data_IF_113663423349
#
_entry.id   IF_113663423349
#
_cell.length_a   1.000
_cell.length_b   1.000
_cell.length_c   1.000
_cell.angle_alpha   90.00
_cell.angle_beta   90.00
_cell.angle_gamma   90.00
#
_symmetry.space_group_name_H-M   'P 1'
#
loop_
_entity.id
_entity.type
_entity.pdbx_description
1 polymer ?
#
# COMPACT_ATOMS: atom_id res chain seq x y z
N UNK A 1 11.49 0.65 48.91
CA UNK A 1 10.19 2.13 49.03
C UNK A 1 10.92 3.04 48.38
N UNK A 2 12.05 3.24 47.68
CA UNK A 2 11.99 4.24 46.80
C UNK A 2 12.16 3.57 44.85
N UNK A 3 12.10 2.44 44.95
CA UNK A 3 11.93 1.93 43.57
C UNK A 3 9.73 1.72 43.65
N UNK A 4 9.25 1.72 44.13
CA UNK A 4 7.90 1.90 44.74
C UNK A 4 7.60 3.37 44.29
N UNK A 5 8.02 4.17 44.98
CA UNK A 5 8.12 5.69 44.48
C UNK A 5 8.15 6.23 43.07
N UNK A 6 9.09 5.22 42.27
CA UNK A 6 9.93 5.89 40.89
C UNK A 6 8.93 5.38 40.28
N UNK A 7 8.07 3.99 40.08
CA UNK A 7 7.22 3.24 39.18
C UNK A 7 5.54 4.28 39.34
N UNK A 8 5.55 4.69 40.91
CA UNK A 8 4.18 5.51 41.04
C UNK A 8 4.06 6.76 40.25
N UNK A 9 5.47 7.56 40.51
CA UNK A 9 5.22 8.96 39.66
C UNK A 9 5.62 8.40 37.94
N UNK A 10 5.81 7.51 37.55
CA UNK A 10 6.24 7.28 36.36
C UNK A 10 4.50 6.90 35.72
N UNK A 11 3.76 6.30 36.60
CA UNK A 11 2.73 5.65 36.35
C UNK A 11 1.15 7.41 36.02
N UNK A 12 1.50 7.72 37.17
CA UNK A 12 0.88 9.17 37.34
C UNK A 12 1.63 9.96 36.27
N UNK A 13 2.67 10.13 35.69
CA UNK A 13 3.07 10.86 34.69
C UNK A 13 2.75 10.64 33.57
N UNK A 14 2.30 9.23 33.04
CA UNK A 14 1.48 8.43 32.00
C UNK A 14 0.31 9.16 32.43
N UNK A 15 -0.47 8.92 32.88
CA UNK A 15 -1.95 8.78 33.19
C UNK A 15 -2.00 10.51 33.22
N UNK A 16 -1.30 11.08 33.67
CA UNK A 16 -1.41 13.04 33.15
C UNK A 16 -1.26 12.83 32.20
N UNK A 17 -0.20 12.63 31.54
CA UNK A 17 -0.10 12.58 29.63
C UNK A 17 -1.11 12.20 28.99
N UNK A 18 -2.21 12.07 29.31
CA UNK A 18 -3.34 10.89 28.98
C UNK A 18 -4.60 11.57 29.07
N UNK A 19 -4.61 12.10 29.69
CA UNK A 19 -5.73 13.23 30.36
C UNK A 19 -5.45 14.95 29.78
N UNK A 20 -4.61 14.94 29.33
CA UNK A 20 -4.20 16.40 28.22
C UNK A 20 -4.18 16.01 26.91
N UNK A 21 -4.51 14.72 26.50
CA UNK A 21 -3.59 14.46 25.23
C UNK A 21 -5.05 15.16 23.89
N UNK A 22 -4.71 15.79 23.28
CA UNK A 22 -5.71 16.47 21.90
C UNK A 22 -5.28 15.70 21.19
N UNK A 23 -5.93 14.42 20.69
CA UNK A 23 -5.49 13.98 19.62
C UNK A 23 -6.18 14.78 17.88
N UNK A 24 -7.31 15.31 17.95
CA UNK A 24 -7.80 16.23 16.86
C UNK A 24 -6.91 17.33 16.99
N UNK A 25 -5.83 17.87 17.80
CA UNK A 25 -5.17 18.93 17.70
C UNK A 25 -3.86 18.35 17.00
N UNK A 26 -3.35 17.35 17.42
CA UNK A 26 -2.43 16.70 16.65
C UNK A 26 -2.37 16.30 15.24
N UNK A 27 -3.50 15.59 15.10
CA UNK A 27 -3.91 15.17 13.72
C UNK A 27 -3.93 16.65 12.69
N UNK A 28 -4.59 17.60 12.95
CA UNK A 28 -4.44 18.99 12.18
C UNK A 28 -2.94 19.30 12.13
N UNK A 29 -2.58 19.76 13.26
CA UNK A 29 -1.11 20.00 13.21
C UNK A 29 -0.17 19.52 12.16
N UNK A 30 -0.47 18.25 12.16
CA UNK A 30 0.30 17.28 10.88
C UNK A 30 0.01 17.45 9.59
N UNK A 31 -1.75 17.50 9.59
CA UNK A 31 -2.20 18.00 8.40
C UNK A 31 -1.95 19.46 7.77
N UNK A 32 -2.02 19.87 8.78
CA UNK A 32 -1.44 20.90 8.37
C UNK A 32 -0.12 21.81 7.68
N UNK A 33 0.68 20.95 8.20
CA UNK A 33 2.49 20.88 7.59
C UNK A 33 2.15 20.58 6.33
N UNK A 34 1.45 19.35 5.75
CA UNK A 34 0.83 19.04 4.39
C UNK A 34 2.36 18.57 3.43
N UNK A 35 3.21 17.99 4.62
CA UNK A 35 4.38 17.83 4.36
C UNK A 35 4.53 15.99 4.66
N UNK A 36 3.91 15.52 5.01
CA UNK A 36 3.56 13.83 5.46
C UNK A 36 4.58 13.28 6.48
N UNK A 37 4.30 11.99 6.60
CA UNK A 37 5.46 11.41 6.99
C UNK A 37 6.97 11.77 7.34
N UNK A 38 7.12 11.88 5.36
CA UNK A 38 9.04 12.07 4.83
C UNK A 38 9.04 13.45 5.63
N UNK A 39 8.14 14.56 6.29
CA UNK A 39 8.39 15.83 6.54
C UNK A 39 9.02 15.51 8.27
N UNK A 40 7.97 14.87 8.45
CA UNK A 40 8.59 14.78 10.28
C UNK A 40 9.89 13.78 10.23
N UNK A 41 10.11 12.53 9.01
CA UNK A 41 11.55 12.06 9.04
C UNK A 41 12.76 13.39 8.86
N UNK A 42 12.51 13.55 8.37
CA UNK A 42 13.29 15.14 7.52
C UNK A 42 13.33 16.21 8.59
N UNK A 43 12.91 16.17 9.40
CA UNK A 43 12.89 16.91 10.86
C UNK A 43 13.99 16.59 11.92
N UNK A 44 14.16 15.52 11.81
CA UNK A 44 15.26 14.77 12.64
C UNK A 44 14.20 14.02 14.05
N UNK A 45 13.02 13.53 13.51
CA UNK A 45 11.95 12.81 15.08
C UNK A 45 13.28 11.76 15.45
N UNK A 46 12.85 11.65 16.72
CA UNK A 46 13.05 10.24 17.69
C UNK A 46 12.79 9.37 18.23
N UNK A 47 11.18 10.32 18.04
CA UNK A 47 9.78 9.55 18.56
C UNK A 47 9.22 9.64 17.69
N UNK A 48 7.93 8.81 17.26
CA UNK A 48 7.16 9.23 16.76
C UNK A 48 5.38 9.68 17.24
N UNK A 49 5.06 10.60 16.18
CA UNK A 49 3.93 11.38 17.16
C UNK A 49 2.75 10.23 18.14
N UNK A 50 2.28 10.72 19.00
CA UNK A 50 1.21 9.62 19.11
C UNK A 50 0.02 9.65 18.32
N UNK A 51 -0.43 9.79 17.52
CA UNK A 51 -0.99 10.14 16.17
C UNK A 51 -0.94 8.32 15.30
N UNK A 52 0.61 8.27 15.48
CA UNK A 52 0.98 6.62 14.73
C UNK A 52 0.82 5.79 15.77
N UNK A 53 0.76 5.76 17.49
CA UNK A 53 0.90 4.81 18.20
C UNK A 53 0.02 3.83 17.82
N UNK A 54 0.10 2.66 17.66
CA UNK A 54 -0.95 1.88 17.82
C UNK A 54 -1.39 1.67 19.47
N UNK A 55 -3.27 1.06 18.99
CA UNK A 55 -3.59 1.04 20.38
C UNK A 55 -2.80 -0.39 21.11
N UNK A 56 -2.78 -0.37 22.44
CA UNK A 56 -2.12 -1.35 23.18
C UNK A 56 -3.28 -3.04 22.65
N UNK A 57 -4.14 -3.33 22.62
CA UNK A 57 -4.75 -4.00 22.52
C UNK A 57 -4.77 -4.97 20.81
N UNK A 58 -4.21 -4.07 19.64
CA UNK A 58 -3.84 -4.32 18.62
C UNK A 58 -2.50 -4.61 18.93
N UNK A 59 -1.42 -3.95 19.28
CA UNK A 59 -0.05 -4.61 19.78
C UNK A 59 -0.43 -6.08 20.15
N UNK A 60 -1.38 -6.34 21.61
CA UNK A 60 -1.42 -7.37 22.25
C UNK A 60 -2.23 -8.62 21.25
N UNK A 61 -2.87 -8.40 20.27
CA UNK A 61 -3.43 -9.29 19.59
C UNK A 61 -2.34 -9.63 18.12
N UNK A 62 -1.23 -8.85 18.51
CA UNK A 62 -0.37 -9.42 17.46
C UNK A 62 0.51 -10.45 17.85
N UNK A 63 0.66 -10.22 18.87
CA UNK A 63 1.59 -11.83 19.62
C UNK A 63 0.95 -12.93 19.71
N UNK A 64 -0.53 -13.08 19.18
CA UNK A 64 -0.95 -14.00 19.32
C UNK A 64 -0.93 -14.86 17.73
N UNK A 65 -0.79 -14.10 16.46
CA UNK A 65 0.11 -14.58 15.29
C UNK A 65 0.96 -15.55 15.21
N UNK A 66 1.22 -16.94 15.08
CA UNK A 66 2.80 -17.57 14.86
C UNK A 66 2.88 -16.58 13.82
N UNK A 67 4.70 -16.28 13.91
CA UNK A 67 5.27 -16.31 12.75
C UNK A 67 6.03 -17.45 12.10
N UNK A 68 4.90 -17.69 11.00
CA UNK A 68 5.08 -18.96 10.31
C UNK A 68 5.87 -18.41 8.75
N UNK A 69 7.06 -19.05 8.24
CA UNK A 69 7.78 -18.95 6.88
C UNK A 69 7.19 -19.67 5.75
N UNK A 70 5.67 -19.13 5.89
CA UNK A 70 4.59 -19.74 4.79
C UNK A 70 5.20 -18.64 3.89
N UNK A 71 5.54 -19.85 2.55
CA UNK A 71 5.92 -18.72 1.18
C UNK A 71 4.43 -18.89 0.38
N UNK A 72 3.91 -17.28 -0.24
CA UNK A 72 3.08 -17.80 -1.05
C UNK A 72 3.20 -18.26 -2.19
N UNK A 73 2.26 -18.91 -2.72
CA UNK A 73 2.69 -19.45 -4.63
C UNK A 73 3.14 -18.80 -5.46
N UNK A 74 3.46 -19.05 -6.01
CA UNK A 74 4.33 -18.53 -7.56
C UNK A 74 4.26 -19.17 -8.31
N UNK A 75 3.82 -18.45 -9.24
CA UNK A 75 2.90 -18.73 -10.67
C UNK A 75 4.00 -18.28 -11.95
N UNK A 76 4.77 -18.58 -12.69
CA UNK A 76 5.59 -18.31 -13.92
C UNK A 76 4.73 -18.58 -15.32
N UNK A 77 4.71 -17.47 -15.68
CA UNK A 77 4.17 -17.10 -17.10
C UNK A 77 5.35 -17.18 -18.06
N UNK A 78 6.15 -18.12 -17.77
CA UNK A 78 7.03 -19.02 -19.25
C UNK A 78 5.96 -19.21 -19.96
N UNK A 79 6.27 -18.83 -21.26
CA UNK A 79 5.56 -19.77 -22.64
C UNK A 79 3.58 -19.74 -22.57
N UNK A 80 3.82 -18.98 -22.02
CA UNK A 80 2.12 -18.56 -21.31
C UNK A 80 1.25 -18.86 -22.59
N UNK A 81 1.50 -18.39 -23.97
CA UNK A 81 0.85 -18.79 -25.12
C UNK A 81 0.80 -20.10 -25.37
N UNK A 82 1.50 -21.25 -24.72
CA UNK A 82 1.56 -22.48 -25.21
C UNK A 82 0.55 -23.02 -24.50
N UNK A 83 -0.49 -23.93 -25.44
CA UNK A 83 -1.60 -24.58 -25.14
C UNK A 83 -1.63 -25.68 -23.71
N UNK A 84 -0.72 -26.00 -23.65
CA UNK A 84 -0.26 -27.62 -22.87
C UNK A 84 -0.11 -26.59 -21.11
N UNK A 85 0.82 -25.30 -21.22
CA UNK A 85 1.29 -24.55 -20.59
C UNK A 85 0.04 -23.22 -20.26
N UNK A 86 -0.48 -22.99 -21.35
CA UNK A 86 -2.08 -22.41 -20.22
C UNK A 86 -2.93 -22.74 -19.49
N UNK A 87 -2.93 -24.52 -19.87
CA UNK A 87 -3.94 -25.05 -18.58
C UNK A 87 -3.15 -25.13 -17.66
N UNK A 88 -1.94 -25.59 -17.64
CA UNK A 88 -1.25 -25.56 -16.46
C UNK A 88 -1.54 -24.36 -15.26
N UNK A 89 -1.32 -23.01 -16.11
CA UNK A 89 -1.33 -21.37 -15.45
C UNK A 89 -2.87 -21.72 -14.80
N UNK A 90 -3.61 -21.96 -15.58
CA UNK A 90 -4.78 -21.80 -15.45
C UNK A 90 -5.42 -22.43 -13.91
N UNK A 91 -4.79 -23.84 -14.18
CA UNK A 91 -4.82 -24.77 -12.85
C UNK A 91 -3.66 -24.21 -11.32
N UNK A 92 -3.25 -23.57 -11.43
CA UNK A 92 -2.07 -22.79 -10.81
C UNK A 92 -3.01 -21.58 -9.84
N UNK A 93 -3.30 -20.71 -10.80
CA UNK A 93 -3.86 -19.71 -10.47
C UNK A 93 -5.40 -19.93 -9.71
N UNK A 94 -6.01 -21.06 -10.34
CA UNK A 94 -7.51 -21.26 -9.60
C UNK A 94 -7.01 -21.92 -7.86
N UNK A 95 -6.04 -22.78 -8.22
CA UNK A 95 -5.64 -22.88 -6.56
C UNK A 95 -4.83 -22.11 -5.38
N UNK A 96 -4.31 -21.02 -6.31
CA UNK A 96 -3.66 -20.27 -5.39
C UNK A 96 -5.08 -19.18 -5.02
N UNK A 97 -5.50 -19.08 -5.85
CA UNK A 97 -6.66 -17.63 -5.87
C UNK A 97 -7.52 -18.56 -4.49
N UNK A 98 -7.76 -20.17 -4.70
CA UNK A 98 -9.05 -20.70 -3.60
C UNK A 98 -8.54 -20.60 -2.03
N UNK A 99 -6.91 -21.18 -2.25
CA UNK A 99 -6.37 -21.20 -1.23
C UNK A 99 -5.45 -20.27 -0.11
N UNK A 100 -5.06 -19.21 -1.01
CA UNK A 100 -4.63 -18.61 -0.60
C UNK A 100 -5.10 -16.56 -0.87
N UNK A 101 -5.55 -16.53 -1.97
CA UNK A 101 -6.07 -15.54 -2.32
C UNK A 101 -4.99 -14.45 -2.58
N UNK A 102 -3.70 -15.12 -2.77
CA UNK A 102 -2.52 -14.43 -2.89
C UNK A 102 -1.59 -15.18 -3.44
N UNK A 103 -0.87 -14.71 -4.66
CA UNK A 103 0.47 -15.21 -5.26
C UNK A 103 1.37 -14.14 -6.26
N UNK A 104 2.36 -14.78 -5.86
CA UNK A 104 3.73 -13.88 -6.74
C UNK A 104 3.30 -14.57 -8.15
N UNK A 105 3.54 -13.36 -9.56
CA UNK A 105 3.62 -13.80 -11.08
C UNK A 105 5.60 -13.62 -10.98
N UNK A 106 5.39 -14.46 -11.87
CA UNK A 106 7.60 -14.30 -12.31
C UNK A 106 7.21 -14.53 -14.06
N UNK A 107 7.96 -14.24 -14.50
CA UNK A 107 8.55 -13.74 -15.92
C UNK A 107 6.81 -13.55 -16.76
N UNK A 108 6.09 -12.63 -16.21
CA UNK A 108 5.24 -11.86 -16.28
C UNK A 108 5.05 -10.56 -17.59
N UNK A 109 6.33 -10.76 -18.42
CA UNK A 109 6.54 -9.99 -19.74
C UNK A 109 7.29 -8.14 -19.19
N UNK A 110 6.50 -7.86 -18.41
CA UNK A 110 6.72 -6.72 -18.39
C UNK A 110 8.46 -6.36 -17.89
N UNK A 111 9.48 -5.85 -19.00
CA UNK A 111 10.61 -4.98 -18.76
C UNK A 111 10.96 -4.73 -17.14
N UNK A 112 12.31 -5.08 -17.05
CA UNK A 112 12.77 -4.77 -15.63
C UNK A 112 13.03 -3.06 -15.36
N UNK A 113 13.13 -2.71 -16.74
CA UNK A 113 13.83 -1.57 -16.59
C UNK A 113 12.39 -0.29 -16.30
N UNK A 114 10.94 -0.81 -16.63
CA UNK A 114 9.98 -0.24 -16.31
C UNK A 114 9.46 -0.36 -15.06
N UNK A 115 9.56 -1.52 -14.43
CA UNK A 115 9.33 -1.90 -12.91
C UNK A 115 10.59 -1.00 -11.94
N UNK A 116 12.00 -0.93 -11.99
CA UNK A 116 12.85 -0.06 -11.84
C UNK A 116 12.61 1.72 -11.93
N UNK A 117 12.11 1.99 -12.89
CA UNK A 117 11.87 3.12 -13.42
C UNK A 117 10.66 3.62 -12.67
N UNK A 118 9.77 2.52 -12.66
CA UNK A 118 8.41 3.57 -11.78
C UNK A 118 9.24 3.64 -10.46
N UNK A 119 9.04 2.25 -9.76
CA UNK A 119 10.00 2.60 -8.36
C UNK A 119 10.88 3.89 -8.33
N UNK A 120 11.62 4.20 -8.85
CA UNK A 120 12.26 5.02 -8.47
C UNK A 120 12.20 6.37 -9.15
N UNK A 121 11.01 6.60 -9.87
CA UNK A 121 9.98 7.64 -10.06
C UNK A 121 9.37 7.98 -8.89
N UNK A 122 8.87 6.80 -8.21
CA UNK A 122 7.95 7.11 -7.48
C UNK A 122 8.84 7.85 -6.10
N UNK A 123 10.08 6.64 -5.73
CA UNK A 123 10.88 7.46 -4.58
C UNK A 123 11.53 9.22 -4.76
N UNK A 124 11.44 9.24 -6.17
CA UNK A 124 12.15 10.67 -6.62
C UNK A 124 11.04 11.56 -6.50
N UNK A 125 9.58 11.42 -6.52
CA UNK A 125 8.99 12.24 -6.33
C UNK A 125 8.90 12.22 -4.71
N UNK A 126 8.68 11.62 -3.66
CA UNK A 126 8.17 11.36 -2.36
C UNK A 126 9.85 11.96 -1.47
N UNK A 127 11.02 12.25 -2.54
CA UNK A 127 12.48 12.39 -1.62
C UNK A 127 12.41 14.07 -2.53
N UNK A 128 11.46 14.57 -3.31
CA UNK A 128 11.11 15.66 -3.40
C UNK A 128 11.06 16.89 -2.59
N UNK A 129 11.32 18.05 -1.82
CA UNK A 129 11.41 19.24 -1.45
C UNK A 129 9.17 19.69 -0.73
N UNK A 130 8.86 19.44 0.16
CA UNK A 130 7.93 19.51 1.06
C UNK A 130 6.89 20.36 -0.07
N UNK A 131 7.68 21.62 -0.34
CA UNK A 131 6.41 22.68 -0.83
C UNK A 131 6.34 22.48 -2.52
N UNK A 132 6.95 21.33 -3.36
CA UNK A 132 6.47 20.79 -4.50
C UNK A 132 5.74 19.56 -4.58
N UNK A 133 5.84 18.95 -3.26
CA UNK A 133 4.57 17.74 -3.40
C UNK A 133 3.45 18.50 -2.26
N UNK A 134 3.52 19.25 -2.11
CA UNK A 134 2.36 20.10 -1.42
C UNK A 134 1.15 20.80 -2.30
N UNK A 135 1.49 20.74 -3.55
CA UNK A 135 0.73 21.21 -5.02
C UNK A 135 -0.16 19.81 -5.15
N UNK A 136 -0.04 18.82 -5.16
CA UNK A 136 -0.81 17.61 -4.84
C UNK A 136 -1.09 17.34 -3.72
N UNK A 137 -1.02 18.06 -2.76
CA UNK A 137 -1.90 17.55 -1.26
C UNK A 137 -3.46 18.01 -1.19
N UNK A 138 -4.44 17.03 -1.44
CA UNK A 138 -5.69 17.00 -1.37
C UNK A 138 -6.20 16.33 -0.58
N UNK A 139 -7.45 16.67 0.07
CA UNK A 139 -8.67 15.48 1.08
C UNK A 139 -9.43 15.16 -0.05
N UNK A 140 -10.32 15.93 -0.91
CA UNK A 140 -10.47 15.92 -2.28
C UNK A 140 -10.75 14.63 -3.19
N UNK A 141 -11.32 13.58 -2.78
CA UNK A 141 -11.42 12.57 -3.78
C UNK A 141 -11.76 12.45 -5.04
N UNK A 142 -12.40 13.51 -5.60
CA UNK A 142 -12.76 13.75 -7.03
C UNK A 142 -11.56 13.66 -7.97
N UNK A 143 -10.72 14.50 -7.07
CA UNK A 143 -8.99 14.88 -7.81
C UNK A 143 -8.93 13.60 -8.44
N UNK A 144 -7.80 13.42 -9.68
CA UNK A 144 -6.77 12.63 -10.36
C UNK A 144 -5.86 12.23 -9.63
N UNK A 145 -5.15 13.13 -9.20
CA UNK A 145 -3.88 13.16 -8.59
C UNK A 145 -3.90 13.72 -7.20
N UNK A 146 -3.67 12.92 -6.24
CA UNK A 146 -3.72 13.05 -5.26
C UNK A 146 -2.04 12.84 -4.20
N UNK A 147 -2.12 13.95 -3.34
CA UNK A 147 -0.70 13.11 -2.60
C UNK A 147 -1.30 13.87 -1.26
N UNK A 148 -0.84 12.29 -0.10
CA UNK A 148 -1.50 12.83 1.56
C UNK A 148 -0.46 11.15 2.13
N UNK A 149 -0.84 11.16 3.49
CA UNK A 149 -0.52 10.02 4.46
C UNK A 149 -1.59 9.18 4.47
N UNK A 150 -2.75 9.34 4.80
CA UNK A 150 -3.79 8.80 5.08
C UNK A 150 -5.09 9.23 5.20
N UNK A 151 -5.76 8.50 4.31
CA UNK A 151 -7.07 8.74 3.89
C UNK A 151 -8.37 9.02 4.98
N UNK A 152 -8.47 7.85 5.65
CA UNK A 152 -9.19 7.83 6.95
C UNK A 152 -8.44 8.12 8.10
N UNK A 153 -7.13 9.53 8.17
CA UNK A 153 -6.45 9.92 9.15
C UNK A 153 -7.45 10.28 10.16
N UNK A 154 -8.66 11.34 10.37
CA UNK A 154 -9.73 11.92 11.28
C UNK A 154 -10.77 10.28 11.85
N UNK A 155 -10.71 9.27 11.14
CA UNK A 155 -11.67 8.48 11.76
C UNK A 155 -11.14 7.19 12.18
N UNK A 156 -9.71 6.66 11.57
CA UNK A 156 -8.81 5.20 12.20
C UNK A 156 -8.47 5.93 13.60
N UNK A 157 -7.94 4.79 14.49
CA UNK A 157 -7.34 4.70 15.72
C UNK A 157 -5.90 5.27 16.08
N UNK A 158 -5.24 5.06 15.00
CA UNK A 158 -3.77 4.99 14.65
C UNK A 158 -3.90 5.65 13.33
N UNK A 159 -2.96 6.72 12.61
CA UNK A 159 -2.62 6.98 11.75
C UNK A 159 -1.30 5.78 11.11
N UNK A 160 -1.39 5.49 9.71
CA UNK A 160 -0.58 4.63 9.31
C UNK A 160 1.20 5.32 9.01
N UNK A 161 2.58 4.80 9.26
CA UNK A 161 3.74 5.68 9.00
C UNK A 161 3.91 5.38 7.62
N UNK A 162 3.09 6.03 6.79
CA UNK A 162 3.23 6.13 5.40
C UNK A 162 3.16 7.62 4.49
N UNK A 163 3.72 8.12 3.38
CA UNK A 163 2.73 8.86 2.75
C UNK A 163 2.26 7.98 1.22
N UNK A 164 1.50 8.46 0.42
CA UNK A 164 0.89 8.22 -0.96
C UNK A 164 0.45 9.20 -1.73
N UNK A 165 1.05 8.59 -3.23
CA UNK A 165 0.75 9.61 -4.47
C UNK A 165 -0.57 8.52 -4.96
N UNK A 166 -1.40 8.88 -5.01
CA UNK A 166 -2.57 8.37 -5.61
C UNK A 166 -2.88 8.88 -6.68
N UNK A 167 -3.01 7.68 -7.94
CA UNK A 167 -3.56 8.67 -9.56
C UNK A 167 -4.77 7.65 -9.59
N UNK A 168 -5.75 8.58 -9.75
CA UNK A 168 -7.07 7.87 -10.24
C UNK A 168 -7.57 7.77 -11.30
N UNK A 169 -8.30 6.44 -12.11
CA UNK A 169 -8.58 6.57 -13.25
C UNK A 169 -9.71 5.97 -13.26
N UNK A 170 -10.63 6.02 -12.06
CA UNK A 170 -11.30 5.22 -11.64
C UNK A 170 -12.94 5.55 -12.24
N UNK A 171 -12.98 7.02 -12.69
CA UNK A 171 -14.42 7.81 -13.37
C UNK A 171 -13.88 8.47 -14.94
N UNK A 172 -12.68 8.61 -14.88
CA UNK A 172 -11.96 9.00 -16.33
C UNK A 172 -11.48 8.12 -17.16
N UNK A 173 -11.34 6.60 -16.63
CA UNK A 173 -10.59 5.62 -17.56
C UNK A 173 -9.12 6.20 -18.06
N UNK A 174 -8.70 7.14 -18.09
CA UNK A 174 -7.74 7.69 -18.18
C UNK A 174 -6.86 8.71 -17.40
N UNK A 175 -5.84 9.23 -17.43
CA UNK A 175 -5.18 10.44 -17.06
C UNK A 175 -4.03 10.84 -18.41
N UNK A 176 -4.08 12.57 -18.11
CA UNK A 176 -3.17 12.92 -19.04
C UNK A 176 -2.01 12.77 -18.73
N UNK A 177 -0.83 12.99 -19.02
CA UNK A 177 0.55 12.92 -19.14
C UNK A 177 0.98 14.53 -17.97
N UNK A 178 0.16 15.51 -18.72
CA UNK A 178 0.13 16.73 -18.15
C UNK A 178 -0.49 16.69 -16.40
N UNK A 179 -1.36 15.85 -16.11
CA UNK A 179 -1.75 15.71 -14.75
C UNK A 179 -0.80 15.59 -13.90
N UNK A 180 0.40 14.27 -14.26
CA UNK A 180 1.26 13.70 -13.87
C UNK A 180 2.39 14.62 -13.09
N UNK A 181 3.00 14.36 -12.23
CA UNK A 181 4.36 15.19 -11.61
C UNK A 181 5.56 14.99 -12.80
N UNK A 182 5.66 15.89 -13.09
CA UNK A 182 6.73 15.96 -13.78
C UNK A 182 7.80 15.06 -13.87
N UNK A 183 8.48 14.62 -12.37
CA UNK A 183 9.69 13.84 -11.93
C UNK A 183 9.38 12.56 -12.46
N UNK A 184 8.56 12.10 -12.31
CA UNK A 184 7.80 10.81 -12.42
C UNK A 184 6.54 10.07 -13.54
N UNK A 185 6.31 10.83 -14.05
CA UNK A 185 5.27 11.37 -15.50
C UNK A 185 5.64 10.21 -16.40
N UNK A 186 6.63 10.46 -16.90
CA UNK A 186 7.10 9.11 -18.08
C UNK A 186 7.21 7.57 -17.55
N UNK A 187 7.65 7.35 -16.59
CA UNK A 187 8.21 6.19 -15.78
C UNK A 187 6.33 5.79 -14.94
N UNK A 188 5.28 6.38 -14.91
CA UNK A 188 4.10 6.35 -14.22
C UNK A 188 3.55 6.03 -15.70
N UNK A 189 3.30 6.67 -16.63
CA UNK A 189 2.78 6.15 -17.95
C UNK A 189 3.35 4.98 -18.85
N UNK A 190 4.41 4.61 -18.68
CA UNK A 190 4.99 3.58 -19.40
C UNK A 190 4.34 1.86 -18.32
N UNK A 191 5.21 2.16 -17.41
CA UNK A 191 4.35 1.32 -16.29
C UNK A 191 2.67 0.96 -16.42
N UNK A 192 1.71 2.16 -16.34
CA UNK A 192 0.08 1.90 -16.41
C UNK A 192 0.20 0.93 -17.84
N UNK A 193 0.71 1.47 -19.19
CA UNK A 193 0.61 0.55 -20.44
C UNK A 193 0.66 -0.65 -19.79
N UNK A 194 1.76 -1.30 -18.81
CA UNK A 194 2.41 -2.47 -19.17
C UNK A 194 1.63 -3.35 -18.38
N UNK A 195 1.59 -2.62 -16.79
CA UNK A 195 0.36 -3.24 -16.11
C UNK A 195 -0.69 -3.21 -16.19
N UNK A 196 -1.70 -2.60 -17.35
CA UNK A 196 -3.00 -2.91 -17.81
C UNK A 196 -2.87 -4.15 -18.65
N UNK A 197 -1.93 -4.17 -19.35
CA UNK A 197 -1.74 -5.96 -20.53
C UNK A 197 -1.76 -6.83 -19.50
N UNK A 198 -0.70 -6.67 -18.71
CA UNK A 198 -0.71 -7.74 -17.75
C UNK A 198 -1.65 -8.26 -16.32
N UNK A 199 -2.74 -6.86 -16.56
CA UNK A 199 -3.88 -7.15 -15.81
C UNK A 199 -4.90 -8.13 -16.50
N UNK A 200 -5.06 -7.52 -18.07
CA UNK A 200 -5.67 -8.00 -18.82
C UNK A 200 -6.04 -9.83 -19.25
N UNK A 201 -4.28 -9.75 -18.92
CA UNK A 201 -3.83 -11.33 -19.18
C UNK A 201 -4.61 -12.28 -17.33
N UNK A 202 -4.54 -11.37 -16.64
CA UNK A 202 -4.96 -12.22 -15.14
C UNK A 202 -5.78 -11.96 -15.12
N UNK A 203 -7.18 -11.32 -15.96
CA UNK A 203 -8.45 -11.52 -15.76
C UNK A 203 -8.89 -12.82 -16.26
N UNK A 204 -8.10 -12.97 -18.01
CA UNK A 204 -8.39 -14.14 -18.33
C UNK A 204 -7.78 -15.52 -17.80
N UNK A 205 -6.96 -15.80 -17.43
CA UNK A 205 -6.89 -16.49 -16.31
C UNK A 205 -8.04 -16.96 -15.15
N UNK A 206 -8.05 -15.58 -14.40
CA UNK A 206 -9.47 -15.71 -13.26
C UNK A 206 -10.71 -16.29 -13.86
N UNK A 207 -10.95 -15.72 -15.40
CA UNK A 207 -12.01 -16.14 -15.89
C UNK A 207 -12.31 -17.84 -16.28
N UNK A 208 -11.15 -18.18 -16.83
CA UNK A 208 -11.06 -19.76 -16.94
C UNK A 208 -10.73 -20.68 -15.80
N UNK A 209 -10.31 -20.02 -14.92
CA UNK A 209 -10.23 -20.81 -13.51
C UNK A 209 -11.98 -20.42 -12.70
N UNK A 210 -12.32 -19.45 -13.12
CA UNK A 210 -13.68 -20.35 -12.32
C UNK A 210 -14.15 -21.15 -13.80
N UNK A 211 -14.27 -21.42 -14.86
CA UNK A 211 -14.66 -22.51 -15.66
C UNK A 211 -15.49 -21.31 -16.08
N UNK A 212 -15.23 -19.86 -16.71
CA UNK A 212 -16.66 -19.01 -17.30
C UNK A 212 -15.46 -18.95 -18.96
N UNK A 213 -15.90 -17.97 -19.98
CA UNK A 213 -15.05 -17.68 -21.01
C UNK A 213 -14.07 -16.70 -20.39
N UNK A 214 -12.94 -16.93 -21.22
CA UNK A 214 -11.35 -15.98 -20.90
C UNK A 214 -11.79 -14.19 -20.77
N UNK A 215 -13.12 -13.64 -21.46
CA UNK A 215 -13.47 -12.25 -21.96
C UNK A 215 -14.62 -12.01 -21.18
N UNK A 216 -14.89 -13.31 -19.36
CA UNK A 216 -15.80 -12.84 -18.70
C UNK A 216 -15.33 -11.28 -17.89
N UNK A 217 -14.40 -11.74 -17.11
CA UNK A 217 -14.35 -11.05 -16.02
C UNK A 217 -13.72 -9.20 -17.05
N UNK A 218 -12.95 -9.47 -17.74
CA UNK A 218 -11.94 -8.25 -18.35
C UNK A 218 -12.88 -7.36 -19.38
N UNK A 219 -13.60 -8.39 -20.25
CA UNK A 219 -14.64 -7.51 -20.85
C UNK A 219 -16.22 -7.67 -20.82
N UNK A 220 -16.83 -8.50 -20.27
CA UNK A 220 -17.99 -8.79 -20.02
C UNK A 220 -18.81 -8.06 -18.71
N UNK A 221 -17.78 -8.07 -17.25
CA UNK A 221 -18.07 -7.68 -16.44
C UNK A 221 -17.04 -6.04 -16.03
N UNK A 222 -16.09 -5.35 -16.94
CA UNK A 222 -15.20 -4.84 -17.04
C UNK A 222 -14.71 -4.58 -15.80
N UNK A 223 -14.45 -5.34 -15.06
CA UNK A 223 -13.82 -5.64 -13.81
C UNK A 223 -12.22 -4.78 -13.55
N UNK A 224 -11.68 -4.96 -14.71
CA UNK A 224 -10.56 -3.75 -14.86
C UNK A 224 -10.23 -3.06 -15.39
N UNK A 225 -11.94 -2.04 -15.50
CA UNK A 225 -12.06 -0.44 -16.20
C UNK A 225 -11.49 0.03 -15.76
N UNK A 226 -12.30 0.26 -14.34
CA UNK A 226 -11.81 1.36 -12.96
C UNK A 226 -10.63 1.18 -12.63
N UNK A 227 -9.58 1.69 -12.03
CA UNK A 227 -7.96 1.68 -11.79
C UNK A 227 -8.11 2.67 -10.78
N UNK A 228 -7.15 2.12 -10.08
CA UNK A 228 -6.24 3.64 -9.28
C UNK A 228 -4.77 3.18 -8.97
N UNK A 229 -3.68 3.64 -9.22
CA UNK A 229 -2.25 3.90 -8.97
C UNK A 229 -2.29 4.09 -7.25
N UNK A 230 -1.51 3.46 -6.37
CA UNK A 230 -1.69 3.84 -4.94
C UNK A 230 -0.23 3.73 -5.00
N UNK A 231 0.46 4.89 -5.06
CA UNK A 231 2.00 4.62 -5.38
C UNK A 231 2.89 5.37 -3.25
N UNK A 232 2.61 3.83 -2.64
CA UNK A 232 3.17 4.03 -0.63
C UNK A 232 4.54 4.26 -0.89
N UNK A 233 4.76 5.26 0.23
CA UNK A 233 6.33 5.32 0.39
C UNK A 233 6.46 5.36 2.13
N UNK A 234 7.26 4.61 2.07
CA UNK A 234 7.79 4.19 3.79
C UNK A 234 8.93 4.49 4.39
N UNK A 235 8.87 5.73 4.88
CA UNK A 235 9.99 6.23 5.25
C UNK A 235 10.50 5.44 6.52
N UNK A 236 12.42 5.44 6.87
CA UNK A 236 12.48 4.59 8.10
C UNK A 236 11.82 5.48 9.62
N UNK A 237 11.69 4.28 10.02
CA UNK A 237 10.33 4.63 11.49
C UNK A 237 11.69 4.34 12.59
N UNK A 238 11.81 5.31 13.50
CA UNK A 238 12.39 5.36 14.60
C UNK A 238 12.22 4.75 15.96
N UNK A 239 10.26 4.52 15.80
CA UNK A 239 10.10 3.12 16.72
C UNK A 239 8.93 2.51 15.80
N UNK A 240 9.42 1.16 15.05
CA UNK A 240 8.85 0.67 14.08
C UNK A 240 8.00 -0.37 14.80
N UNK A 241 8.38 -0.56 15.87
CA UNK A 241 7.65 -1.84 16.92
C UNK A 241 6.49 -1.31 16.97
N UNK A 242 6.02 0.47 17.40
CA UNK A 242 4.27 1.04 17.78
C UNK A 242 3.91 1.50 16.52
N UNK A 243 4.13 1.25 15.23
CA UNK A 243 3.31 1.69 14.20
C UNK A 243 3.12 0.56 13.04
N UNK A 244 2.55 1.26 12.06
CA UNK A 244 2.29 0.47 10.88
C UNK A 244 2.45 1.23 9.52
N UNK A 245 3.00 0.46 8.61
CA UNK A 245 2.78 1.08 7.22
C UNK A 245 1.37 0.85 6.60
N UNK A 246 1.08 0.32 7.01
CA UNK A 246 -0.72 -0.37 6.53
C UNK A 246 -1.03 -1.25 7.23
N UNK A 247 -2.40 -0.62 7.88
CA UNK A 247 -3.02 -1.07 8.84
C UNK A 247 -4.13 -2.47 8.17
N UNK A 248 -4.24 -3.58 9.05
CA UNK A 248 -4.45 -4.88 8.68
C UNK A 248 -5.90 -4.80 7.87
N UNK A 249 -5.82 -4.94 6.62
CA UNK A 249 -7.24 -4.89 6.24
C UNK A 249 -7.79 -6.14 4.71
N UNK A 250 -8.57 -6.13 4.08
CA UNK A 250 -8.32 -6.57 2.60
C UNK A 250 -9.56 -5.85 1.79
N UNK A 251 -8.49 -6.06 0.40
CA UNK A 251 -8.43 -4.59 -0.66
C UNK A 251 -9.80 -4.89 -1.39
N UNK A 252 -10.30 -3.71 -1.51
CA UNK A 252 -11.86 -3.55 -2.08
C UNK A 252 -11.51 -3.74 -3.55
N UNK A 253 -11.06 -3.67 -4.78
CA UNK A 253 -10.86 -3.90 -5.79
C UNK A 253 -10.90 -5.27 -5.61
N UNK A 254 -11.30 -5.60 -7.34
CA UNK A 254 -11.21 -7.21 -7.71
C UNK A 254 -9.67 -7.99 -7.96
N UNK A 255 -8.79 -6.90 -8.03
CA UNK A 255 -7.53 -7.75 -8.07
C UNK A 255 -6.49 -6.50 -8.09
N UNK A 256 -5.82 -6.89 -7.04
CA UNK A 256 -4.44 -6.11 -7.01
C UNK A 256 -3.06 -6.43 -7.72
N UNK A 257 -2.30 -5.42 -8.60
CA UNK A 257 -1.44 -6.18 -8.78
C UNK A 257 0.10 -5.00 -7.98
N UNK A 258 0.76 -5.40 -7.35
CA UNK A 258 1.20 -5.18 -6.10
C UNK A 258 3.09 -5.46 -6.85
N UNK A 259 3.87 -4.17 -6.97
CA UNK A 259 5.13 -4.13 -6.98
C UNK A 259 5.87 -3.40 -5.60
N UNK A 260 6.83 -4.24 -5.13
CA UNK A 260 7.47 -3.84 -4.03
C UNK A 260 9.19 -3.61 -4.24
N UNK A 261 9.65 -2.61 -3.59
CA UNK A 261 10.71 -2.54 -3.78
C UNK A 261 12.18 -4.28 -2.83
N UNK A 262 13.15 -3.96 -3.03
CA UNK A 262 14.02 -5.42 -2.81
C UNK A 262 14.08 -5.37 -0.91
N UNK A 263 13.51 -4.33 -0.61
CA UNK A 263 13.18 -4.37 1.41
C UNK A 263 11.84 -5.13 1.73
N UNK A 264 10.97 -4.61 0.88
CA UNK A 264 9.64 -5.29 1.34
C UNK A 264 8.63 -5.12 1.96
N UNK A 265 8.49 -5.88 3.46
CA UNK A 265 7.23 -5.92 4.41
C UNK A 265 5.92 -5.85 4.40
N UNK A 266 5.75 -6.39 3.34
CA UNK A 266 4.32 -7.30 3.05
C UNK A 266 3.99 -8.34 4.11
N UNK A 267 3.25 -8.36 4.69
CA UNK A 267 2.34 -9.52 5.55
C UNK A 267 0.74 -10.06 4.74
N UNK A 268 0.92 -11.23 4.84
CA UNK A 268 -0.71 -11.82 4.48
C UNK A 268 -1.07 -12.76 5.87
N UNK A 269 -1.80 -12.26 6.33
CA UNK A 269 -2.75 -13.33 6.81
C UNK A 269 -3.37 -14.61 6.61
N UNK A 270 -2.82 -15.82 7.18
CA UNK A 270 -3.31 -17.09 6.77
C UNK A 270 -3.51 -17.82 7.70
N UNK A 271 -4.78 -18.57 7.97
CA UNK A 271 -5.22 -19.63 9.11
C UNK A 271 -4.90 -19.09 10.73
N UNK A 272 -4.56 -17.68 10.93
CA UNK A 272 -4.04 -17.02 11.94
C UNK A 272 -2.69 -17.28 12.04
N UNK A 273 -1.79 -17.43 11.23
CA UNK A 273 -0.25 -17.57 11.26
C UNK A 273 -0.07 -15.95 10.04
#
# INVERSE_FOLDING_TARGET
MSDQIHITSIKESITESAKNYDRVKELKAFEDTKAGVKGLVDSGIVNIPKIFIRPPDELAEELKYGRNNLQVPVIDFTRIESHNRSKKIIDEVRQASKEWGFFQLVNHGIPLSVLDGMLNGIRRFHEQDAEVKKEYYSRDQTKKVIYGSNVDLYTSRAANWRDTLTISMMFSYHVEPHELPSICRSAIMEYINQVTKLGEVVFKLLSEALGLKPEHLGGTLECGRGRALVCHYYPACPEPNLTLGTSKHTDPPFLTILLQDQIGGLQVLRDNH
#
